data_IF_689208274112
#
_entry.id   IF_689208274112
#
_cell.length_a   1.000
_cell.length_b   1.000
_cell.length_c   1.000
_cell.angle_alpha   90.00
_cell.angle_beta   90.00
_cell.angle_gamma   90.00
#
_symmetry.space_group_name_H-M   'P 1'
#
loop_
_entity.id
_entity.type
_entity.pdbx_description
1 polymer ?
#
# COMPACT_ATOMS: atom_id res chain seq x y z
N UNK A 1 -8.19 -4.39 -8.53
CA UNK A 1 -8.43 -3.36 -7.70
C UNK A 1 -8.90 -4.44 -6.65
N UNK A 2 -8.05 -4.66 -5.51
CA UNK A 2 -8.30 -4.58 -4.05
C UNK A 2 -8.66 -3.49 -3.18
N UNK A 3 -9.53 -4.05 -2.30
CA UNK A 3 -9.76 -3.07 -0.95
C UNK A 3 -10.52 -3.52 0.00
N UNK A 4 -9.76 -3.06 1.64
CA UNK A 4 -9.93 -3.79 2.41
C UNK A 4 -10.10 -3.03 3.22
N UNK A 5 -11.37 -2.92 4.20
CA UNK A 5 -11.97 -1.22 5.29
C UNK A 5 -11.82 -2.14 6.73
N UNK A 6 -12.29 -1.17 7.48
CA UNK A 6 -12.04 -0.82 9.29
C UNK A 6 -12.59 -2.19 9.77
N UNK A 7 -13.73 -2.63 8.97
CA UNK A 7 -14.48 -4.09 9.40
C UNK A 7 -13.52 -5.90 9.03
N UNK A 8 -12.35 -5.33 8.50
CA UNK A 8 -11.65 -6.28 7.82
C UNK A 8 -12.34 -6.96 6.55
N UNK A 9 -13.43 -6.28 5.53
CA UNK A 9 -13.92 -7.15 4.61
C UNK A 9 -13.17 -6.85 3.28
N UNK A 10 -13.51 -7.55 2.36
CA UNK A 10 -11.85 -7.43 1.77
C UNK A 10 -13.01 -7.45 -0.10
N UNK A 11 -12.76 -6.72 -0.93
CA UNK A 11 -13.67 -6.80 -2.43
C UNK A 11 -11.90 -7.30 -3.23
N UNK A 12 -12.34 -8.11 -4.10
CA UNK A 12 -11.41 -7.74 -5.52
C UNK A 12 -12.72 -7.44 -6.71
N UNK A 13 -12.39 -6.47 -7.41
CA UNK A 13 -12.68 -5.81 -8.23
C UNK A 13 -14.28 -5.81 -8.26
N UNK A 14 -14.62 -5.01 -6.63
CA UNK A 14 -15.88 -4.73 -6.65
C UNK A 14 -16.74 -5.40 -5.82
N UNK A 15 -16.03 -7.48 -6.15
CA UNK A 15 -17.23 -7.84 -5.16
C UNK A 15 -16.78 -8.87 -4.49
N UNK A 16 -17.48 -8.80 -3.16
CA UNK A 16 -16.94 -9.07 -1.72
C UNK A 16 -16.68 -10.59 -1.92
N UNK A 17 -15.24 -10.71 -1.46
CA UNK A 17 -14.83 -11.99 -1.33
C UNK A 17 -14.74 -12.78 0.52
N UNK A 18 -14.55 -13.79 0.99
CA UNK A 18 -13.56 -14.27 2.30
C UNK A 18 -12.36 -14.68 2.13
N UNK A 19 -11.60 -14.27 2.79
CA UNK A 19 -9.97 -15.10 3.40
C UNK A 19 -9.94 -15.97 4.38
N UNK A 20 -9.10 -17.38 4.20
CA UNK A 20 -8.23 -17.05 3.13
C UNK A 20 -8.58 -17.13 1.58
N UNK A 21 -7.87 -16.81 0.76
CA UNK A 21 -7.93 -16.79 -0.66
C UNK A 21 -7.40 -16.42 -1.55
N UNK A 22 -7.21 -17.69 -2.21
CA UNK A 22 -6.22 -17.21 -3.41
C UNK A 22 -6.60 -16.99 -4.72
N UNK A 23 -6.11 -15.35 -5.12
CA UNK A 23 -7.22 -14.90 -6.18
C UNK A 23 -6.31 -15.37 -7.79
N UNK A 24 -4.74 -15.81 -7.41
CA UNK A 24 -4.10 -16.56 -8.60
C UNK A 24 -3.15 -17.15 -7.98
N UNK A 25 -2.27 -17.99 -8.44
CA UNK A 25 -1.28 -18.51 -7.99
C UNK A 25 -0.07 -17.74 -7.61
N UNK A 26 -0.45 -16.80 -7.56
CA UNK A 26 1.17 -15.44 -6.64
C UNK A 26 0.54 -14.28 -5.80
N UNK A 27 -0.77 -15.01 -6.05
CA UNK A 27 -1.71 -13.16 -5.20
C UNK A 27 -2.30 -14.35 -4.01
N UNK A 28 -2.25 -13.78 -2.96
CA UNK A 28 -2.72 -14.69 -1.70
C UNK A 28 -3.40 -13.86 -0.75
N UNK A 29 -4.25 -14.44 -0.32
CA UNK A 29 -4.63 -13.55 0.71
C UNK A 29 -4.97 -14.20 2.25
N UNK A 30 -4.45 -14.21 3.66
CA UNK A 30 -4.42 -14.60 4.56
C UNK A 30 -4.81 -14.01 6.10
N UNK A 31 -5.73 -14.23 6.51
CA UNK A 31 -5.93 -13.68 8.30
C UNK A 31 -5.03 -14.60 9.18
N UNK A 32 -4.32 -13.89 9.99
CA UNK A 32 -3.25 -14.47 10.66
C UNK A 32 -3.57 -13.99 11.76
N UNK A 33 -4.63 -14.23 12.97
CA UNK A 33 -5.49 -13.61 13.98
C UNK A 33 -6.02 -12.48 13.28
N UNK A 34 -5.44 -11.11 13.58
CA UNK A 34 -6.48 -10.15 13.61
C UNK A 34 -5.69 -9.27 12.52
N UNK A 35 -4.90 -10.06 11.73
CA UNK A 35 -4.19 -9.23 11.22
C UNK A 35 -4.25 -9.70 9.22
N UNK A 36 -4.89 -8.63 8.53
CA UNK A 36 -5.03 -9.80 6.89
C UNK A 36 -3.54 -9.15 6.50
N UNK A 37 -3.20 -10.61 5.61
CA UNK A 37 -2.02 -10.48 5.24
C UNK A 37 -2.58 -10.86 3.49
N UNK A 38 -1.84 -9.73 2.84
CA UNK A 38 -2.13 -10.01 0.83
C UNK A 38 -0.07 -10.13 0.40
N UNK A 39 -0.42 -11.27 0.40
CA UNK A 39 0.93 -11.71 -0.47
C UNK A 39 0.92 -11.74 -1.93
N UNK A 40 2.52 -11.13 -2.40
CA UNK A 40 2.95 -11.09 -3.75
C UNK A 40 4.27 -11.75 -3.76
N UNK A 41 4.61 -12.04 -4.51
CA UNK A 41 6.25 -12.53 -5.04
C UNK A 41 7.22 -11.41 -4.48
N UNK A 42 6.78 -10.12 -4.16
CA UNK A 42 7.60 -8.84 -4.29
C UNK A 42 7.54 -7.87 -3.25
N UNK A 43 5.98 -8.17 -3.14
CA UNK A 43 5.34 -7.20 -2.12
C UNK A 43 4.77 -7.69 -1.24
N UNK A 44 4.58 -7.74 0.44
CA UNK A 44 3.78 -7.82 1.24
C UNK A 44 2.94 -7.01 1.82
N UNK A 45 1.74 -6.82 1.77
CA UNK A 45 0.96 -5.76 2.62
C UNK A 45 0.12 -6.34 4.15
N UNK A 46 0.15 -5.76 4.95
CA UNK A 46 -0.14 -6.07 6.07
C UNK A 46 -1.42 -5.12 6.58
N UNK A 47 -2.48 -5.55 6.82
CA UNK A 47 -3.68 -4.24 7.42
C UNK A 47 -4.47 -4.91 9.29
N UNK A 48 -3.54 -4.28 10.02
CA UNK A 48 -3.68 -4.59 11.40
C UNK A 48 -4.51 -3.78 12.18
N UNK A 49 -4.42 -3.95 13.23
CA UNK A 49 -5.43 -3.59 14.86
C UNK A 49 -4.96 -1.75 14.61
N UNK A 50 -5.75 -1.09 14.61
CA UNK A 50 -5.81 0.05 15.11
C UNK A 50 -5.39 0.90 13.42
N UNK A 51 -5.85 0.35 12.14
CA UNK A 51 -5.82 0.91 10.82
C UNK A 51 -4.30 0.88 10.87
N UNK A 52 -3.70 0.11 10.97
CA UNK A 52 -2.05 0.45 10.67
C UNK A 52 -1.53 -0.80 9.56
N UNK A 53 -1.16 0.05 8.68
CA UNK A 53 -0.48 -0.52 7.46
C UNK A 53 0.84 -0.80 7.49
N UNK A 54 1.16 -2.05 6.86
CA UNK A 54 2.74 -2.23 6.93
C UNK A 54 3.06 -2.79 5.47
N UNK A 55 3.84 -2.76 4.94
CA UNK A 55 4.50 -2.51 3.68
C UNK A 55 5.50 -2.94 3.32
N UNK A 56 6.22 -4.53 3.11
CA UNK A 56 7.58 -4.68 2.74
C UNK A 56 8.10 -5.18 1.53
N UNK A 57 8.88 -4.80 1.11
CA UNK A 57 9.01 -5.08 -0.37
C UNK A 57 10.39 -5.36 -0.62
N UNK A 58 10.59 -6.68 -1.54
CA UNK A 58 11.43 -7.50 -1.78
C UNK A 58 12.89 -6.58 -2.84
N UNK A 59 14.20 -6.51 -2.12
CA UNK A 59 15.26 -6.25 -2.62
C UNK A 59 15.18 -5.97 -4.05
N UNK A 60 14.44 -7.01 -4.76
CA UNK A 60 14.39 -7.05 -6.23
C UNK A 60 13.71 -5.65 -7.02
N UNK A 61 13.20 -4.66 -6.09
CA UNK A 61 12.34 -3.61 -6.61
C UNK A 61 13.06 -2.12 -5.52
N UNK A 62 14.39 -2.27 -5.10
CA UNK A 62 15.14 -1.42 -5.01
C UNK A 62 15.17 0.15 -6.43
N UNK A 63 15.21 1.22 -5.77
CA UNK A 63 15.19 2.56 -6.44
C UNK A 63 14.07 1.88 -7.43
N UNK A 64 13.05 1.22 -7.59
CA UNK A 64 11.55 0.77 -8.59
C UNK A 64 10.65 1.27 -7.99
N UNK A 65 10.53 1.97 -6.86
CA UNK A 65 9.07 2.06 -6.31
C UNK A 65 9.29 3.79 -5.94
N UNK A 66 7.74 3.95 -6.22
CA UNK A 66 8.07 5.29 -5.49
C UNK A 66 6.56 5.43 -4.64
N UNK A 67 6.45 6.86 -3.76
CA UNK A 67 5.61 7.04 -3.37
C UNK A 67 5.79 8.07 -1.85
N UNK A 68 4.67 7.93 -0.67
CA UNK A 68 4.96 8.15 0.23
C UNK A 68 5.80 7.71 1.33
N UNK A 69 6.36 6.59 0.67
CA UNK A 69 6.77 5.73 1.65
C UNK A 69 8.71 5.95 1.14
N UNK A 70 8.92 6.71 0.00
CA UNK A 70 9.92 6.90 -0.84
C UNK A 70 10.48 6.05 -2.00
N UNK A 71 11.51 6.18 -2.38
CA UNK A 71 11.73 5.03 -3.41
C UNK A 71 12.83 3.83 -3.34
N UNK A 72 13.34 3.20 -1.73
CA UNK A 72 14.08 2.38 -1.53
C UNK A 72 15.29 1.62 -1.83
N UNK A 73 16.12 3.21 -2.28
CA UNK A 73 17.47 3.27 -3.00
C UNK A 73 18.17 2.98 -1.45
N UNK A 74 18.16 3.08 -0.61
CA UNK A 74 18.82 2.62 0.83
C UNK A 74 19.36 4.86 1.00
N UNK A 75 18.99 5.55 0.51
CA UNK A 75 19.52 7.05 0.58
C UNK A 75 18.49 7.89 1.85
N UNK A 76 18.16 8.09 2.48
CA UNK A 76 17.13 8.21 3.67
C UNK A 76 17.12 10.09 3.25
N UNK A 77 17.85 10.76 2.60
CA UNK A 77 18.06 12.34 2.12
C UNK A 77 17.41 12.13 0.56
N UNK A 78 16.75 11.21 0.43
CA UNK A 78 16.33 11.39 -1.42
C UNK A 78 15.25 11.43 -1.08
N UNK A 79 14.03 10.43 0.37
CA UNK A 79 12.92 10.12 -0.28
C UNK A 79 11.71 10.88 0.19
N UNK A 80 11.72 12.45 0.50
CA UNK A 80 10.60 13.43 0.62
C UNK A 80 10.95 14.17 -1.50
N UNK A 81 10.76 12.99 -2.12
CA UNK A 81 10.07 13.11 -3.54
C UNK A 81 8.61 13.29 -3.81
N UNK A 82 8.13 13.85 -4.16
CA UNK A 82 6.61 14.12 -4.54
C UNK A 82 6.58 13.39 -5.95
N UNK A 83 5.29 13.32 -6.93
CA UNK A 83 5.19 12.78 -8.14
C UNK A 83 6.24 12.94 -8.75
N UNK A 84 6.54 12.55 -9.97
CA UNK A 84 7.88 13.05 -10.85
C UNK A 84 9.02 13.25 -10.38
N UNK A 85 9.45 13.22 -8.95
CA UNK A 85 10.67 12.98 -8.26
C UNK A 85 11.03 14.71 -7.90
N UNK A 86 9.74 15.06 -7.91
CA UNK A 86 9.48 16.69 -7.60
C UNK A 86 9.93 16.79 -5.99
N UNK A 87 10.79 17.46 -5.52
CA UNK A 87 11.30 17.77 -4.12
C UNK A 87 10.57 18.08 -3.26
N UNK A 88 10.01 18.23 -2.53
CA UNK A 88 9.31 18.81 -1.44
C UNK A 88 10.20 19.12 0.25
N UNK A 89 9.94 19.79 0.65
CA UNK A 89 10.44 20.59 1.96
C UNK A 89 9.66 19.77 3.55
N UNK A 90 8.75 18.87 3.54
CA UNK A 90 8.39 18.50 4.52
C UNK A 90 7.35 16.83 4.48
N UNK A 91 7.25 16.22 5.32
CA UNK A 91 6.50 15.17 5.13
C UNK A 91 5.04 15.43 5.25
N UNK A 92 4.49 16.76 5.90
CA UNK A 92 2.81 16.51 5.60
C UNK A 92 2.59 17.29 4.43
N UNK A 93 3.70 18.00 3.45
CA UNK A 93 3.66 18.11 2.04
C UNK A 93 3.56 16.95 0.64
N UNK A 94 4.38 16.36 1.13
CA UNK A 94 4.82 14.60 0.72
C UNK A 94 4.04 14.07 0.73
N UNK A 95 2.89 13.70 1.94
CA UNK A 95 1.78 12.83 1.39
C UNK A 95 0.77 13.59 1.14
N UNK A 96 0.43 14.84 1.03
CA UNK A 96 -0.65 15.86 0.30
C UNK A 96 -0.25 15.22 -1.04
N UNK A 97 1.03 15.33 -1.69
CA UNK A 97 1.35 15.30 -2.85
C UNK A 97 0.88 14.17 -3.35
N UNK A 98 1.19 12.98 -2.88
CA UNK A 98 0.64 11.47 -3.39
C UNK A 98 -0.75 11.19 -2.88
N UNK A 99 -1.27 12.09 -2.56
CA UNK A 99 -3.10 11.52 -2.68
C UNK A 99 -3.49 11.25 -3.78
N UNK A 100 -4.06 9.87 -3.77
CA UNK A 100 -4.74 9.21 -4.97
C UNK A 100 -6.14 9.68 -5.41
N UNK A 101 -6.31 10.34 -6.38
CA UNK A 101 -7.35 11.67 -6.70
C UNK A 101 -8.17 10.53 -6.64
N UNK A 102 -8.56 9.04 -7.65
CA UNK A 102 -9.39 8.10 -7.56
C UNK A 102 -10.24 7.44 -6.35
N UNK A 103 -9.46 8.32 -4.93
CA UNK A 103 -10.27 7.66 -3.94
C UNK A 103 -9.93 9.19 -2.74
N UNK A 104 -10.23 10.35 -3.42
CA UNK A 104 -10.62 11.47 -2.77
C UNK A 104 -12.13 11.39 -3.20
N UNK A 105 -12.56 11.98 -1.82
CA UNK A 105 -14.34 11.99 -1.69
C UNK A 105 -14.42 12.98 -2.81
N UNK A 106 -15.64 12.64 -3.83
CA UNK A 106 -16.27 13.55 -4.82
C UNK A 106 -17.13 14.67 -4.03
N UNK A 107 -16.86 14.97 -3.01
CA UNK A 107 -17.77 15.94 -2.67
C UNK A 107 -17.20 17.69 -2.66
N UNK A 108 -17.31 18.17 -3.37
CA UNK A 108 -17.79 19.34 -3.73
C UNK A 108 -19.00 19.81 -2.77
#
# INVERSE_FOLDING_TARGET
>A
MITVNDQKQVWVNGLPVRIPLEITNVVKFELTGDVIVLQTPQVQVTFGPNRRISVSVSPALTGKVCGACGNFNYTPADDLKGPGGVNVSSVPELLLSWTARDFAPLCA
#
